data_IF_746722221760
#
_entry.id   IF_746722221760
#
_cell.length_a   1.000
_cell.length_b   1.000
_cell.length_c   1.000
_cell.angle_alpha   90.00
_cell.angle_beta   90.00
_cell.angle_gamma   90.00
#
_symmetry.space_group_name_H-M   'P 1'
#
loop_
_entity.id
_entity.type
_entity.pdbx_description
1 polymer ?
#
# COMPACT_ATOMS: atom_id res chain seq x y z
N UNK A 1 17.85 -24.96 27.96
CA UNK A 1 18.01 -24.34 26.82
C UNK A 1 16.67 -23.66 26.07
N UNK A 2 15.71 -23.24 26.67
CA UNK A 2 14.59 -22.57 26.12
C UNK A 2 14.02 -21.17 26.20
N UNK A 3 15.24 -20.38 26.62
CA UNK A 3 15.19 -18.72 26.60
C UNK A 3 14.58 -17.71 25.62
N UNK A 4 16.02 -18.57 24.35
CA UNK A 4 16.51 -17.33 23.49
C UNK A 4 15.46 -17.54 22.26
N UNK A 5 14.27 -18.89 21.98
CA UNK A 5 13.41 -18.84 20.80
C UNK A 5 12.10 -17.56 21.35
N UNK A 6 11.69 -17.69 22.90
CA UNK A 6 10.79 -16.86 23.41
C UNK A 6 10.90 -15.33 22.85
N UNK A 7 12.01 -14.98 23.53
CA UNK A 7 12.58 -13.41 23.09
C UNK A 7 11.93 -12.85 21.15
N UNK A 8 12.73 -13.66 20.48
CA UNK A 8 12.66 -13.47 19.12
C UNK A 8 11.36 -12.91 18.77
N UNK A 9 10.70 -14.11 19.02
CA UNK A 9 9.02 -14.03 18.73
C UNK A 9 8.19 -12.93 19.21
N UNK A 10 8.70 -12.41 20.42
CA UNK A 10 8.26 -11.64 21.19
C UNK A 10 7.95 -9.88 20.70
N UNK A 11 9.53 -10.19 19.99
CA UNK A 11 10.29 -9.00 18.88
C UNK A 11 9.74 -8.92 17.69
N UNK A 12 9.11 -9.83 16.68
CA UNK A 12 8.34 -10.09 15.91
C UNK A 12 6.76 -9.42 16.20
N UNK A 13 6.07 -9.94 16.98
CA UNK A 13 5.05 -10.10 17.46
C UNK A 13 4.58 -8.26 17.97
N UNK A 14 5.30 -7.67 18.60
CA UNK A 14 5.38 -6.06 19.11
C UNK A 14 5.57 -5.35 17.84
N UNK A 15 6.41 -5.58 16.70
CA UNK A 15 6.44 -5.00 15.90
C UNK A 15 4.79 -4.99 14.50
N UNK A 16 4.82 -6.33 14.79
CA UNK A 16 3.41 -6.53 13.66
C UNK A 16 2.07 -5.96 14.69
N UNK A 17 2.09 -5.60 15.85
CA UNK A 17 1.23 -4.91 16.69
C UNK A 17 0.69 -3.81 16.38
N UNK A 18 2.16 -3.02 16.26
CA UNK A 18 2.25 -1.67 16.56
C UNK A 18 2.19 -1.17 14.64
N UNK A 19 2.26 -2.01 13.77
CA UNK A 19 1.58 -1.73 12.52
C UNK A 19 0.27 -1.96 12.41
N UNK A 20 -0.07 -2.13 12.76
CA UNK A 20 -1.60 -2.91 13.16
C UNK A 20 -2.24 -1.66 13.78
N UNK A 21 -1.76 -1.18 14.77
CA UNK A 21 -2.21 0.26 15.62
C UNK A 21 -2.53 0.99 14.30
N UNK A 22 -1.15 1.54 13.99
CA UNK A 22 -0.35 2.38 12.80
C UNK A 22 -1.85 2.44 11.28
N UNK A 23 -2.10 1.42 11.07
CA UNK A 23 -3.00 1.03 10.29
C UNK A 23 -4.13 1.25 10.37
N UNK A 24 -4.90 0.98 11.64
CA UNK A 24 -5.90 1.34 12.07
C UNK A 24 -6.22 2.70 12.57
N UNK A 25 -5.16 3.62 13.21
CA UNK A 25 -5.32 5.08 13.00
C UNK A 25 -5.28 5.84 11.76
N UNK A 26 -4.48 5.03 10.67
CA UNK A 26 -4.71 5.34 9.70
C UNK A 26 -5.66 5.36 8.64
N UNK A 27 -6.69 4.30 8.66
CA UNK A 27 -7.96 4.06 8.83
C UNK A 27 -8.62 5.28 9.10
N UNK A 28 -8.72 5.10 10.48
CA UNK A 28 -9.77 6.26 11.35
C UNK A 28 -9.78 7.04 10.72
N UNK A 29 -8.45 7.93 10.46
CA UNK A 29 -8.10 8.83 9.54
C UNK A 29 -8.50 9.17 8.13
N UNK A 30 -8.54 8.19 7.26
CA UNK A 30 -9.22 8.44 6.06
C UNK A 30 -10.80 8.31 6.29
N UNK A 31 -11.28 7.65 7.24
CA UNK A 31 -12.95 7.59 7.12
C UNK A 31 -13.65 9.04 7.80
N UNK A 32 -12.57 9.79 9.06
CA UNK A 32 -12.42 11.16 9.75
C UNK A 32 -12.63 12.19 8.21
N UNK A 33 -11.39 12.02 7.38
CA UNK A 33 -11.58 13.05 5.71
C UNK A 33 -12.77 12.78 5.13
N UNK A 34 -12.80 11.62 5.03
CA UNK A 34 -13.95 11.17 3.77
C UNK A 34 -15.74 11.94 4.59
N UNK A 35 -15.95 11.79 5.76
CA UNK A 35 -16.79 11.91 6.36
C UNK A 35 -16.83 13.85 6.74
N UNK A 36 -15.92 14.45 6.70
CA UNK A 36 -15.67 15.84 6.55
C UNK A 36 -15.69 16.10 4.86
N UNK A 37 -16.80 16.32 4.43
CA UNK A 37 -17.28 16.17 3.30
C UNK A 37 -16.95 18.40 2.69
N UNK A 38 -15.78 18.42 3.43
CA UNK A 38 -15.63 19.87 2.76
C UNK A 38 -14.74 20.02 1.98
N UNK A 39 -14.18 19.41 0.64
CA UNK A 39 -13.62 19.42 -0.11
C UNK A 39 -13.84 19.32 -1.74
N UNK A 40 -14.01 19.81 -2.45
CA UNK A 40 -13.86 19.76 -3.95
C UNK A 40 -13.62 17.84 -4.39
N UNK A 41 -14.56 17.38 -5.08
CA UNK A 41 -14.37 15.88 -5.44
C UNK A 41 -13.13 15.65 -6.09
N UNK A 42 -11.79 16.65 -6.52
CA UNK A 42 -10.80 16.24 -6.76
C UNK A 42 -10.16 16.60 -5.81
N UNK A 43 -10.07 17.13 -4.75
CA UNK A 43 -9.35 16.98 -3.71
C UNK A 43 -9.39 15.26 -2.72
N UNK A 44 -10.59 14.89 -2.81
CA UNK A 44 -10.78 13.86 -1.83
C UNK A 44 -10.23 12.72 -2.85
N UNK A 45 -10.49 12.87 -3.76
CA UNK A 45 -9.54 11.64 -4.74
C UNK A 45 -7.93 11.59 -4.51
N UNK A 46 -7.48 12.64 -4.52
CA UNK A 46 -5.99 12.81 -4.46
C UNK A 46 -5.86 12.48 -3.21
N UNK A 47 -6.23 12.77 -1.55
CA UNK A 47 -6.11 12.46 -0.21
C UNK A 47 -6.41 10.51 -0.44
N UNK A 48 -7.59 10.52 -0.80
CA UNK A 48 -8.02 9.19 -0.98
C UNK A 48 -6.90 8.17 -1.74
N UNK A 49 -6.51 8.26 -2.65
CA UNK A 49 -5.68 8.11 -3.12
C UNK A 49 -3.58 7.76 -2.37
N UNK A 50 -3.79 9.07 -1.89
CA UNK A 50 -2.53 9.01 -0.79
C UNK A 50 -2.39 8.12 0.17
N UNK A 51 -3.30 8.26 0.92
CA UNK A 51 -3.53 7.47 2.12
C UNK A 51 -3.71 5.84 1.69
N UNK A 52 -4.43 5.21 0.83
CA UNK A 52 -4.81 4.04 0.02
C UNK A 52 -3.08 3.32 -0.22
N UNK A 53 -2.30 4.57 -0.96
CA UNK A 53 -0.85 3.98 -1.37
C UNK A 53 0.02 3.62 0.18
N UNK A 54 -0.31 4.70 0.96
CA UNK A 54 0.73 5.05 2.16
C UNK A 54 0.18 3.48 3.16
N UNK A 55 -1.25 3.36 2.72
CA UNK A 55 -1.71 1.85 3.73
C UNK A 55 -1.17 0.58 3.17
N UNK A 56 -1.12 0.74 2.03
CA UNK A 56 -0.73 -0.80 0.94
C UNK A 56 0.72 -0.99 1.48
N UNK A 57 1.72 0.03 1.18
CA UNK A 57 2.61 0.00 1.74
C UNK A 57 3.62 -0.05 3.14
N UNK A 58 2.61 0.04 4.15
CA UNK A 58 2.42 -0.06 5.24
C UNK A 58 2.28 -1.82 5.60
N UNK A 59 1.07 -2.02 4.99
CA UNK A 59 0.77 -3.78 4.16
C UNK A 59 1.85 -4.33 4.31
N UNK A 60 2.35 -4.12 3.02
CA UNK A 60 3.23 -4.65 2.16
C UNK A 60 4.65 -4.87 2.75
N UNK A 61 5.13 -3.75 3.47
CA UNK A 61 6.10 -3.49 4.19
C UNK A 61 6.13 -4.75 5.78
N UNK A 62 5.13 -4.87 6.37
CA UNK A 62 5.04 -5.14 7.88
C UNK A 62 4.25 -6.32 7.55
N UNK A 63 3.06 -6.63 6.90
CA UNK A 63 2.33 -8.02 7.08
C UNK A 63 3.07 -9.26 6.41
N UNK A 64 3.92 -8.52 5.56
CA UNK A 64 4.59 -9.51 4.50
C UNK A 64 5.77 -9.74 4.92
N UNK A 65 6.20 -9.77 5.96
CA UNK A 65 7.45 -10.68 6.22
C UNK A 65 8.88 -10.01 5.63
N UNK A 66 9.09 -8.57 5.27
CA UNK A 66 10.53 -8.48 5.12
C UNK A 66 11.46 -7.80 5.59
N UNK A 67 11.62 -7.92 6.72
CA UNK A 67 12.34 -7.06 7.51
C UNK A 67 13.39 -8.36 7.90
N UNK A 68 12.89 -9.72 8.09
CA UNK A 68 14.03 -10.21 8.45
C UNK A 68 14.74 -11.89 6.93
N UNK A 69 13.62 -11.47 5.64
CA UNK A 69 14.48 -12.38 4.88
C UNK A 69 13.99 -12.28 3.57
N UNK A 70 15.12 -12.00 2.71
CA UNK A 70 14.72 -12.16 0.60
C UNK A 70 14.29 -10.91 0.30
N UNK A 71 14.90 -10.65 -0.58
CA UNK A 71 14.44 -9.12 -1.64
C UNK A 71 13.57 -9.95 -2.94
N UNK A 72 13.50 -11.69 -2.99
CA UNK A 72 12.87 -11.98 -3.40
C UNK A 72 11.73 -11.43 -3.93
N UNK A 73 10.76 -11.13 -2.96
CA UNK A 73 9.51 -10.77 -2.69
C UNK A 73 9.30 -9.33 -3.52
N UNK A 74 10.40 -8.41 -2.88
CA UNK A 74 10.63 -7.28 -3.40
C UNK A 74 10.22 -6.93 -5.09
N UNK A 75 11.36 -8.21 -5.54
CA UNK A 75 11.45 -8.25 -6.70
C UNK A 75 9.61 -8.86 -8.23
N UNK A 76 9.17 -9.56 -7.32
CA UNK A 76 7.53 -10.07 -7.52
C UNK A 76 6.78 -9.08 -7.68
N UNK A 77 6.79 -8.12 -6.23
CA UNK A 77 5.48 -6.88 -6.47
C UNK A 77 5.80 -5.54 -7.14
N UNK A 78 7.35 -5.44 -7.45
CA UNK A 78 7.51 -5.01 -8.35
C UNK A 78 7.71 -5.13 -10.30
N UNK A 79 7.87 -6.93 -10.14
CA UNK A 79 7.40 -7.24 -11.74
C UNK A 79 5.92 -7.00 -11.98
N UNK A 80 5.14 -7.35 -10.51
CA UNK A 80 3.09 -7.22 -11.19
C UNK A 80 3.16 -5.71 -11.08
N UNK A 81 3.30 -4.90 -10.28
CA UNK A 81 3.60 -3.01 -9.91
C UNK A 81 3.57 -2.68 -12.05
N UNK A 82 4.65 -3.26 -12.04
CA UNK A 82 5.06 -3.04 -13.70
C UNK A 82 3.81 -3.41 -14.51
N UNK A 83 3.54 -4.46 -14.73
CA UNK A 83 2.91 -5.02 -15.96
C UNK A 83 1.21 -4.49 -15.73
N UNK A 84 1.08 -4.37 -14.34
CA UNK A 84 -0.81 -3.45 -14.21
C UNK A 84 -0.46 -2.04 -14.48
N UNK A 85 0.89 -1.35 -14.72
CA UNK A 85 0.66 -0.38 -15.06
C UNK A 85 1.01 0.02 -16.65
N UNK A 86 1.69 -1.24 -16.83
CA UNK A 86 1.59 -1.41 -18.57
C UNK A 86 0.03 -1.90 -19.15
N UNK A 87 -0.40 -2.43 -18.29
CA UNK A 87 -2.33 -3.16 -19.18
C UNK A 87 -2.62 -1.53 -18.45
N UNK A 88 -2.61 -0.69 -17.80
CA UNK A 88 -3.26 0.73 -17.49
C UNK A 88 -2.60 1.61 -18.97
N UNK A 89 -1.43 1.86 -19.12
CA UNK A 89 -1.49 2.70 -20.55
C UNK A 89 -1.98 2.37 -21.67
N UNK A 90 -2.11 0.93 -21.48
CA UNK A 90 -2.04 0.09 -23.19
C UNK A 90 -3.99 0.54 -23.65
N UNK A 91 -4.72 1.12 -22.71
CA UNK A 91 -6.05 1.54 -23.51
C UNK A 91 -6.20 3.06 -23.41
N UNK A 92 -4.90 3.75 -22.61
CA UNK A 92 -4.48 5.29 -22.49
C UNK A 92 -3.70 5.59 -23.98
N UNK A 93 -3.35 4.73 -24.35
CA UNK A 93 -2.31 4.87 -26.04
C UNK A 93 -3.05 4.44 -26.79
N UNK A 94 -4.03 3.75 -26.67
CA UNK A 94 -4.86 2.97 -27.51
C UNK A 94 -5.87 4.24 -27.74
N UNK A 95 -6.31 4.91 -27.00
CA UNK A 95 -7.49 5.96 -27.10
C UNK A 95 -7.32 7.23 -27.23
N UNK A 96 -5.48 7.15 -27.07
CA UNK A 96 -4.74 8.54 -27.48
C UNK A 96 -4.35 8.93 -28.94
N UNK A 97 -4.52 7.58 -29.65
CA UNK A 97 -4.10 7.06 -31.29
C UNK A 97 -5.22 7.51 -31.65
N UNK A 98 -6.40 6.83 -31.08
CA UNK A 98 -7.77 6.70 -31.74
C UNK A 98 -8.16 8.50 -31.76
N UNK A 99 -8.02 9.22 -30.86
CA UNK A 99 -8.22 10.66 -30.65
C UNK A 99 -8.01 11.46 -31.91
N UNK A 100 -6.62 11.01 -32.42
CA UNK A 100 -5.97 11.51 -33.21
C UNK A 100 -6.26 11.04 -34.99
N UNK A 101 -6.87 10.43 -34.95
CA UNK A 101 -7.36 9.39 -36.40
C UNK A 101 -9.20 10.47 -36.73
N UNK A 102 -9.54 11.30 -36.10
CA UNK A 102 -10.57 11.95 -36.47
C UNK A 102 -10.50 13.02 -36.14
#
# INVERSE_FOLDING_TARGET
MSGSSVEEIQKHVRVYLGVFLALLVLTGVTVGVAELHFLTTTQAIIVALVVASVKASLVACYFMHLISERGMIFWIIGICALFFVALLLLPVITEAGNVRVR
#
